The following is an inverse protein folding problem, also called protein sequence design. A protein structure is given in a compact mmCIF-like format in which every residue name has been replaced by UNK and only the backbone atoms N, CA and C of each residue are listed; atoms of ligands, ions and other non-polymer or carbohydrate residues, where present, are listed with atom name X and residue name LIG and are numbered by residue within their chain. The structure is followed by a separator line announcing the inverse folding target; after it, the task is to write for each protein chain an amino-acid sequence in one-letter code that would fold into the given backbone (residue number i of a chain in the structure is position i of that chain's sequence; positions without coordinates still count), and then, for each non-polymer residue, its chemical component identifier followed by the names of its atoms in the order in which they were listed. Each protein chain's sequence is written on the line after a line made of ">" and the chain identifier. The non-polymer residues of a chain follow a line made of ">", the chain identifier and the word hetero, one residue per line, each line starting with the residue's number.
data_IF_709079923403
#
_entry.id   IF_709079923403
#
_cell.length_a   1.000
_cell.length_b   1.000
_cell.length_c   1.000
_cell.angle_alpha   90.00
_cell.angle_beta   90.00
_cell.angle_gamma   90.00
#
_symmetry.space_group_name_H-M   'P 1'
#
loop_
_entity.id
_entity.type
_entity.pdbx_description
1 polymer ?
#
# COMPACT_ATOMS: atom_id res chain seq x y z
N UNK A 1 -8.31 -8.17 -9.70
CA UNK A 1 -8.93 -9.26 -7.99
C UNK A 1 -7.83 -9.93 -7.62
N UNK A 2 -7.56 -9.75 -6.41
CA UNK A 2 -6.45 -10.97 -6.01
C UNK A 2 -7.70 -11.76 -5.34
N UNK A 3 -7.27 -13.08 -5.78
CA UNK A 3 -8.29 -14.03 -4.74
C UNK A 3 -7.66 -15.06 -3.93
N UNK A 4 -8.04 -14.61 -2.75
CA UNK A 4 -7.32 -15.26 -1.42
C UNK A 4 -8.30 -16.99 -1.18
N UNK A 5 -9.01 -17.26 -2.37
CA UNK A 5 -9.70 -18.61 -2.36
C UNK A 5 -9.19 -20.17 -1.97
N UNK A 6 -7.97 -19.33 -2.48
CA UNK A 6 -6.76 -20.84 -2.88
C UNK A 6 -5.27 -20.09 -2.03
N UNK A 7 -5.24 -19.20 -1.23
CA UNK A 7 -3.74 -19.11 -0.94
C UNK A 7 -2.89 -20.14 -0.13
N UNK A 8 -1.51 -19.79 -0.24
CA UNK A 8 -0.48 -20.70 -0.01
C UNK A 8 -0.39 -20.77 2.17
N UNK A 9 -1.47 -19.83 2.48
CA UNK A 9 -1.52 -19.55 3.96
C UNK A 9 -2.88 -19.20 4.20
N UNK A 10 -3.25 -19.78 5.25
CA UNK A 10 -4.69 -19.44 5.64
C UNK A 10 -5.05 -18.03 5.84
N UNK A 11 -6.12 -17.48 5.46
CA UNK A 11 -6.46 -15.92 5.45
C UNK A 11 -6.26 -15.49 6.92
N UNK A 12 -6.16 -16.52 8.00
CA UNK A 12 -6.39 -15.69 9.52
C UNK A 12 -4.92 -15.25 9.73
N UNK A 13 -3.62 -15.70 8.87
CA UNK A 13 -2.39 -15.03 8.83
C UNK A 13 -1.88 -14.67 7.71
N UNK A 14 -2.88 -13.74 6.74
CA UNK A 14 -2.71 -13.50 5.49
C UNK A 14 -3.13 -11.52 5.52
N UNK A 15 -2.14 -10.70 5.28
CA UNK A 15 -2.71 -9.41 4.78
C UNK A 15 -2.19 -8.75 3.20
N UNK A 16 -3.41 -8.29 2.81
CA UNK A 16 -2.73 -8.00 1.31
C UNK A 16 -2.80 -6.39 1.64
N UNK A 17 -1.69 -5.52 1.42
CA UNK A 17 -1.39 -4.79 1.22
C UNK A 17 -1.49 -3.68 -0.71
N UNK A 18 -2.55 -3.24 -0.72
CA UNK A 18 -2.87 -2.87 -1.89
C UNK A 18 -2.98 -1.12 -2.47
N UNK A 19 -2.99 -0.56 -3.17
CA UNK A 19 -3.73 0.66 -3.29
C UNK A 19 -4.71 1.01 -4.46
N UNK A 20 -5.45 -0.44 -4.67
CA UNK A 20 -6.75 -0.45 -5.74
C UNK A 20 -7.35 -1.31 -4.88
N UNK A 21 -8.65 -0.52 -4.71
CA UNK A 21 -9.87 -1.25 -3.38
C UNK A 21 -9.95 -3.01 -4.52
N UNK A 22 -10.28 -2.37 -6.14
CA UNK A 22 -10.63 -3.54 -6.40
C UNK A 22 -9.46 -4.90 -6.56
N UNK A 23 -8.02 -5.25 -6.07
CA UNK A 23 -7.23 -5.66 -4.91
C UNK A 23 -8.26 -6.91 -4.59
N UNK A 24 -9.02 -5.97 -3.59
CA UNK A 24 -9.02 -6.77 -2.30
C UNK A 24 -10.59 -6.85 -2.25
N UNK A 25 -11.27 -6.70 -3.37
CA UNK A 25 -13.13 -7.16 -3.33
C UNK A 25 -13.32 -8.28 -2.32
N UNK A 26 -12.90 -9.30 -2.85
CA UNK A 26 -12.94 -10.74 -2.25
C UNK A 26 -13.05 -11.33 -0.68
N UNK A 27 -12.20 -10.11 -0.09
CA UNK A 27 -11.35 -9.91 1.21
C UNK A 27 -11.04 -9.05 1.92
N UNK A 28 -12.23 -7.85 1.96
CA UNK A 28 -11.55 -6.23 2.43
C UNK A 28 -10.90 -6.49 3.66
N UNK A 29 -11.96 -7.43 4.44
CA UNK A 29 -11.23 -7.39 5.64
C UNK A 29 -9.70 -7.98 5.95
N UNK A 30 -9.10 -8.42 5.06
CA UNK A 30 -7.50 -8.92 4.85
C UNK A 30 -6.70 -7.69 4.75
N UNK A 31 -7.32 -6.86 4.05
CA UNK A 31 -6.90 -5.66 3.05
C UNK A 31 -6.29 -4.46 4.15
N UNK A 32 -5.13 -3.99 3.65
CA UNK A 32 -4.80 -2.63 4.27
C UNK A 32 -4.05 -1.66 3.41
N UNK A 33 -5.67 -1.05 2.99
CA UNK A 33 -5.65 0.16 1.61
C UNK A 33 -4.40 0.92 2.02
N UNK A 34 -4.24 1.53 0.61
CA UNK A 34 -2.28 2.04 0.86
C UNK A 34 -2.71 3.36 -0.35
N UNK A 35 -2.27 4.59 -0.19
CA UNK A 35 -2.36 5.87 -1.45
C UNK A 35 -0.75 5.21 -2.18
N UNK A 36 -1.54 5.47 -3.68
CA UNK A 36 -0.74 5.09 -4.29
C UNK A 36 0.77 6.04 -4.30
N UNK A 37 1.54 5.22 -4.68
CA UNK A 37 3.01 6.02 -4.48
C UNK A 37 3.38 6.52 -6.67
N UNK A 38 3.39 8.07 -6.04
CA UNK A 38 4.07 8.51 -7.58
C UNK A 38 5.51 9.13 -7.17
N UNK A 39 6.40 8.87 -6.56
CA UNK A 39 7.99 9.44 -6.36
C UNK A 39 8.05 10.52 -5.47
N UNK A 40 6.97 10.83 -4.74
CA UNK A 40 7.11 11.46 -3.76
C UNK A 40 8.23 11.19 -2.57
N UNK A 41 9.12 11.41 -2.38
CA UNK A 41 10.72 11.04 -1.78
C UNK A 41 10.44 11.28 -0.23
N UNK A 42 9.54 12.22 0.54
CA UNK A 42 8.29 12.45 1.87
C UNK A 42 7.42 11.93 2.48
N UNK A 43 7.29 10.35 0.75
CA UNK A 43 6.25 9.84 1.21
C UNK A 43 6.68 8.51 2.96
N UNK A 44 6.27 8.25 3.51
CA UNK A 44 6.39 7.62 4.50
C UNK A 44 5.08 6.64 5.14
N UNK A 45 3.76 6.30 4.21
CA UNK A 45 3.10 5.36 4.24
C UNK A 45 3.65 3.76 4.84
N UNK A 46 4.73 3.19 3.97
CA UNK A 46 5.25 2.01 4.42
C UNK A 46 5.72 2.24 5.92
N UNK A 47 6.81 3.13 6.23
CA UNK A 47 7.22 3.52 7.73
C UNK A 47 6.29 3.45 8.65
N UNK A 48 5.24 4.37 8.76
CA UNK A 48 3.84 3.66 9.26
C UNK A 48 3.02 2.53 9.39
N UNK A 49 3.45 1.76 8.26
CA UNK A 49 2.50 0.57 8.16
C UNK A 49 3.70 -0.61 9.28
N UNK A 50 4.67 -0.49 9.48
CA UNK A 50 5.21 -1.10 9.89
C UNK A 50 5.26 -1.75 11.55
N UNK A 51 5.34 -0.77 12.00
CA UNK A 51 5.26 -0.86 13.74
C UNK A 51 3.62 -1.64 14.09
N UNK A 52 2.63 -1.56 12.74
CA UNK A 52 1.24 -2.23 13.08
C UNK A 52 1.74 -3.40 12.93
N UNK A 53 2.34 -4.09 11.98
CA UNK A 53 2.86 -5.64 11.29
C UNK A 53 3.16 -5.93 12.42
N UNK A 54 4.60 -5.31 13.12
CA UNK A 54 5.62 -6.05 14.10
C UNK A 54 4.20 -5.76 15.29
N UNK A 55 3.56 -5.08 15.82
CA UNK A 55 2.78 -5.81 17.06
C UNK A 55 1.73 -6.59 16.69
N UNK A 56 1.57 -6.80 15.89
CA UNK A 56 0.56 -8.07 15.20
C UNK A 56 1.18 -9.71 15.60
N UNK A 57 3.04 -9.68 14.94
CA UNK A 57 4.04 -10.36 15.12
C UNK A 57 4.50 -10.94 16.58
N UNK A 58 4.46 -9.91 17.42
CA UNK A 58 5.03 -9.44 18.46
C UNK A 58 3.58 -10.30 19.42
N UNK A 59 2.60 -9.59 19.25
CA UNK A 59 1.40 -10.38 19.84
C UNK A 59 0.89 -11.64 20.11
N UNK A 60 1.51 -12.31 18.65
CA UNK A 60 1.28 -13.71 18.05
C UNK A 60 -0.47 -13.62 17.90
N UNK A 61 -1.01 -12.39 17.14
CA UNK A 61 -2.23 -12.30 16.94
C UNK A 61 -3.12 -13.81 16.35
N UNK A 62 -4.24 -14.35 16.52
CA UNK A 62 -4.71 -15.49 16.25
C UNK A 62 -5.46 -15.70 15.38
N UNK A 63 -5.33 -13.87 14.69
CA UNK A 63 -6.37 -13.65 13.39
C UNK A 63 -6.09 -12.33 12.85
N UNK A 64 -5.11 -12.05 12.22
CA UNK A 64 -4.72 -10.40 11.75
C UNK A 64 -5.95 -9.64 11.50
N UNK A 65 -7.03 -10.44 10.77
CA UNK A 65 -8.76 -9.46 10.68
C UNK A 65 -9.24 -9.22 12.03
N UNK A 66 -8.96 -9.42 13.08
CA UNK A 66 -9.42 -8.86 14.35
C UNK A 66 -8.61 -7.65 14.93
N UNK A 67 -7.55 -7.76 14.65
CA UNK A 67 -6.70 -5.89 14.59
C UNK A 67 -6.88 -5.39 13.15
N UNK A 68 -7.16 -5.72 11.94
CA UNK A 68 -7.48 -4.87 11.08
C UNK A 68 -8.61 -4.09 10.99
N UNK A 69 -9.84 -4.96 11.51
CA UNK A 69 -11.15 -4.47 11.87
C UNK A 69 -10.84 -3.23 12.71
N UNK A 70 -9.94 -3.41 14.10
CA UNK A 70 -10.21 -2.58 15.27
C UNK A 70 -9.37 -1.31 14.76
N UNK A 71 -8.18 -1.13 14.34
CA UNK A 71 -7.24 -0.07 13.33
C UNK A 71 -8.78 -0.05 12.27
N UNK A 72 -8.85 1.40 12.50
CA UNK A 72 -9.94 2.23 11.28
C UNK A 72 -8.54 2.13 10.23
N UNK A 73 -8.27 1.14 9.11
CA UNK A 73 -7.10 1.95 8.42
C UNK A 73 -7.65 2.38 7.12
N UNK A 74 -8.94 3.24 6.59
CA UNK A 74 -9.31 3.83 6.05
C UNK A 74 -8.85 4.92 6.21
N UNK A 75 -8.77 5.85 5.87
CA UNK A 75 -7.94 7.17 5.51
C UNK A 75 -5.98 7.01 6.67
N UNK A 76 -6.27 5.86 6.72
CA UNK A 76 -4.94 5.97 7.75
C UNK A 76 -3.66 6.09 6.84
N UNK A 77 -3.22 5.72 5.74
CA UNK A 77 -2.34 5.51 5.24
C UNK A 77 -2.90 6.53 3.47
N UNK A 78 -3.79 7.53 3.31
CA UNK A 78 -3.92 8.59 2.28
C UNK A 78 -3.16 9.35 2.08
N UNK A 79 -2.53 9.77 3.63
CA UNK A 79 -2.18 11.20 3.46
C UNK A 79 -0.84 10.97 3.59
N UNK A 80 0.24 11.81 2.90
CA UNK A 80 1.48 12.55 2.91
C UNK A 80 2.14 12.34 4.72
N UNK A 81 2.88 12.07 5.17
CA UNK A 81 2.61 11.56 6.73
C UNK A 81 3.06 13.01 7.55
N UNK A 82 3.87 12.90 8.29
CA UNK A 82 3.61 14.31 9.05
C UNK A 82 5.06 14.85 8.64
N UNK A 83 6.42 14.08 8.43
CA UNK A 83 7.07 14.80 7.65
C UNK A 83 7.32 15.35 6.73
N UNK A 84 6.60 15.29 5.87
CA UNK A 84 5.79 15.70 4.49
C UNK A 84 5.05 16.93 4.56
N UNK A 85 4.03 16.74 5.56
CA UNK A 85 3.25 17.98 5.87
C UNK A 85 4.58 18.89 6.44
N UNK A 86 5.56 18.86 7.36
CA UNK A 86 6.19 19.71 8.11
C UNK A 86 7.11 20.38 7.16
N UNK A 87 7.36 20.11 6.24
CA UNK A 87 8.30 20.22 4.78
C UNK A 87 7.39 21.20 4.20
N UNK A 88 6.07 20.74 3.69
CA UNK A 88 5.26 21.80 2.58
C UNK A 88 4.63 22.81 3.64
N UNK A 89 4.98 23.46 4.83
CA UNK A 89 4.50 24.99 4.98
C UNK A 89 4.85 25.84 3.94
N UNK A 90 5.67 25.89 2.89
CA UNK A 90 5.60 26.76 1.75
C UNK A 90 5.00 26.78 0.70
N UNK A 91 3.65 27.67 0.41
CA UNK A 91 2.93 27.68 -0.65
C UNK A 91 2.62 26.54 -1.46
N UNK A 92 1.17 25.80 -1.07
CA UNK A 92 1.10 24.80 -2.50
C UNK A 92 0.30 25.46 -4.14
N UNK A 93 1.26 25.52 -4.95
CA UNK A 93 0.79 25.49 -5.93
C UNK A 93 0.25 24.19 -6.60
N UNK A 94 -0.71 24.10 -7.21
CA UNK A 94 -1.46 23.14 -7.32
C UNK A 94 -0.44 22.03 -8.62
N UNK A 95 -0.66 20.69 -8.65
CA UNK A 95 0.07 19.89 -10.02
C UNK A 95 -1.25 20.12 -10.40
N UNK A 96 -0.73 20.22 -12.07
CA UNK A 96 -1.53 20.19 -13.15
C UNK A 96 -1.23 18.79 -13.67
N UNK A 97 -2.48 17.95 -13.97
CA UNK A 97 -2.72 16.72 -14.58
C UNK A 97 -1.78 16.28 -15.43
N UNK A 98 -0.71 15.64 -15.47
CA UNK A 98 0.26 14.70 -16.58
C UNK A 98 0.42 13.56 -16.21
N UNK A 99 0.15 12.72 -17.39
CA UNK A 99 0.06 11.21 -17.13
C UNK A 99 1.76 10.82 -16.45
N UNK A 100 2.26 10.34 -15.84
CA UNK A 100 3.68 9.77 -15.51
C UNK A 100 4.01 9.01 -17.24
N UNK A 101 5.20 9.59 -17.41
CA UNK A 101 6.25 8.52 -18.84
C UNK A 101 5.91 7.43 -18.74
N UNK A 102 5.63 6.51 -19.50
CA UNK A 102 5.42 5.63 -19.91
C UNK A 102 7.05 5.01 -19.09
N UNK A 103 7.26 3.34 -19.62
CA UNK A 103 8.42 2.56 -19.26
C UNK A 103 9.63 3.04 -20.21
N UNK A 104 10.62 2.99 -20.55
CA UNK A 104 11.42 3.01 -21.69
C UNK A 104 11.23 1.19 -22.63
N UNK A 105 10.81 1.89 -23.94
CA UNK A 105 11.00 0.45 -24.82
C UNK A 105 12.15 -0.20 -24.90
N UNK A 106 12.10 -1.49 -24.05
CA UNK A 106 13.45 -2.33 -24.54
C UNK A 106 13.45 -2.90 -25.93
N UNK A 107 14.47 -2.01 -26.92
CA UNK A 107 14.88 -1.85 -28.05
C UNK A 107 16.18 -2.41 -28.02
N UNK A 108 16.70 -4.10 -28.22
CA UNK A 108 17.26 -4.54 -28.86
C UNK A 108 17.78 -6.02 -27.95
N UNK A 109 17.24 -7.18 -28.58
CA UNK A 109 17.27 -8.54 -28.07
C UNK A 109 17.96 -9.11 -29.65
N UNK A 110 18.79 -9.37 -30.32
CA UNK A 110 19.04 -9.98 -31.41
C UNK A 110 18.96 -11.34 -31.27
N UNK A 111 18.13 -11.71 -32.13
CA UNK A 111 17.62 -13.21 -32.68
C UNK A 111 18.22 -14.05 -32.23
N UNK A 112 18.28 -14.93 -32.19
CA UNK A 112 19.08 -16.04 -31.30
C UNK A 112 18.20 -17.36 -32.48
N UNK A 113 18.75 -17.59 -33.58
CA UNK A 113 18.50 -18.73 -34.14
C UNK A 113 18.50 -20.55 -33.64
#
# INVERSE_FOLDING_TARGET
>A
VKDLSRPPRAPRRTILVDNSPESYLLQPENAVPMKAFFGDPADDCLARLAPLLLDIVRRRVPDVRSVLKRCHLRGRFDDAGPAARAAAGGKAGKPAGGSPPGPPALSGMPDQR
#
